data_IF_041384730865
#
_entry.id   IF_041384730865
#
_cell.length_a   1.000
_cell.length_b   1.000
_cell.length_c   1.000
_cell.angle_alpha   90.00
_cell.angle_beta   90.00
_cell.angle_gamma   90.00
#
_symmetry.space_group_name_H-M   'P 1'
#
loop_
_entity.id
_entity.type
_entity.pdbx_description
1 polymer ?
#
# COMPACT_ATOMS: atom_id res chain seq x y z
N UNK A 1 -60.01 -20.65 82.30
CA UNK A 1 -60.11 -20.23 80.71
C UNK A 1 -58.31 -19.56 80.50
N UNK A 2 -58.24 -20.92 79.62
CA UNK A 2 -56.64 -19.88 79.67
C UNK A 2 -56.13 -19.76 77.90
N UNK A 3 -56.02 -18.48 77.84
CA UNK A 3 -55.83 -18.53 76.14
C UNK A 3 -54.19 -18.16 76.17
N UNK A 4 -53.51 -19.27 75.50
CA UNK A 4 -52.25 -19.65 75.26
C UNK A 4 -51.48 -18.32 73.88
N UNK A 5 -50.95 -18.11 74.37
CA UNK A 5 -49.91 -17.08 73.39
C UNK A 5 -49.12 -18.06 72.28
N UNK A 6 -49.33 -18.29 70.99
CA UNK A 6 -48.92 -18.52 70.33
C UNK A 6 -47.42 -17.78 69.84
N UNK A 7 -46.03 -17.74 70.45
CA UNK A 7 -45.36 -16.49 69.64
C UNK A 7 -44.73 -17.40 69.01
N UNK A 8 -44.75 -16.80 67.43
CA UNK A 8 -43.89 -16.91 65.80
C UNK A 8 -42.70 -16.63 65.82
N UNK A 9 -41.73 -17.44 65.96
CA UNK A 9 -40.37 -16.95 65.86
C UNK A 9 -40.02 -16.56 64.38
N UNK A 10 -39.89 -15.45 64.44
CA UNK A 10 -39.55 -15.41 62.42
C UNK A 10 -37.46 -15.82 62.75
N UNK A 11 -37.44 -16.81 61.93
CA UNK A 11 -35.99 -17.45 61.41
C UNK A 11 -35.85 -16.18 60.43
N UNK A 12 -34.97 -15.34 60.70
CA UNK A 12 -34.18 -14.41 59.44
C UNK A 12 -32.98 -15.30 58.87
N UNK A 13 -33.71 -15.73 57.81
CA UNK A 13 -32.56 -16.24 56.91
C UNK A 13 -31.07 -15.14 56.87
N UNK A 14 -29.63 -15.78 56.77
CA UNK A 14 -28.92 -14.79 56.79
C UNK A 14 -29.18 -14.70 54.95
N UNK A 15 -28.94 -13.71 54.82
CA UNK A 15 -28.37 -13.22 53.05
C UNK A 15 -27.15 -13.39 52.64
N UNK A 16 -26.88 -14.37 51.71
CA UNK A 16 -25.76 -14.83 51.44
C UNK A 16 -25.67 -13.86 50.44
N UNK A 17 -25.18 -12.56 50.54
CA UNK A 17 -24.83 -11.80 49.62
C UNK A 17 -23.67 -11.60 49.35
N UNK A 18 -22.91 -11.89 49.76
CA UNK A 18 -21.39 -11.81 49.55
C UNK A 18 -20.22 -13.27 49.10
N UNK A 19 -21.51 -14.18 48.71
CA UNK A 19 -21.15 -15.04 47.60
C UNK A 19 -21.23 -14.99 46.19
N UNK A 20 -21.76 -13.78 45.70
CA UNK A 20 -22.15 -13.56 44.43
C UNK A 20 -21.06 -12.13 44.23
N UNK A 21 -20.31 -11.46 45.17
CA UNK A 21 -19.61 -10.36 45.31
C UNK A 21 -18.14 -10.57 44.63
N UNK A 22 -17.42 -11.77 44.79
CA UNK A 22 -16.28 -12.14 44.42
C UNK A 22 -16.06 -12.87 42.84
N UNK A 23 -17.46 -13.41 42.28
CA UNK A 23 -17.04 -13.46 40.78
C UNK A 23 -17.55 -12.46 40.13
N UNK A 24 -18.36 -11.73 40.59
CA UNK A 24 -18.61 -10.02 39.70
C UNK A 24 -17.44 -9.04 39.93
N UNK A 25 -16.69 -9.34 40.75
CA UNK A 25 -15.69 -8.46 41.22
C UNK A 25 -14.27 -9.66 40.09
N UNK A 26 -14.24 -10.22 39.86
CA UNK A 26 -13.07 -11.29 38.88
C UNK A 26 -13.80 -10.59 37.69
N UNK A 27 -15.13 -10.58 37.12
CA UNK A 27 -15.38 -10.28 36.05
C UNK A 27 -15.22 -8.83 35.80
N UNK A 28 -15.37 -8.03 36.50
CA UNK A 28 -15.37 -6.41 36.35
C UNK A 28 -13.62 -6.11 35.67
N UNK A 29 -12.78 -7.18 36.92
CA UNK A 29 -11.54 -6.98 36.49
C UNK A 29 -11.05 -7.31 35.46
N UNK A 30 -11.48 -8.73 34.84
CA UNK A 30 -11.43 -9.25 33.54
C UNK A 30 -12.13 -7.99 32.29
N UNK A 31 -12.72 -7.77 32.47
CA UNK A 31 -13.48 -6.64 31.75
C UNK A 31 -12.35 -5.15 31.53
N UNK A 32 -11.94 -4.62 32.79
CA UNK A 32 -11.18 -3.90 32.60
C UNK A 32 -9.94 -4.23 31.67
N UNK A 33 -9.15 -4.90 32.07
CA UNK A 33 -8.41 -5.48 31.47
C UNK A 33 -8.28 -5.51 29.86
N UNK A 34 -9.28 -6.59 29.72
CA UNK A 34 -9.67 -6.34 27.93
C UNK A 34 -10.18 -5.22 27.37
N UNK A 35 -10.76 -4.56 28.04
CA UNK A 35 -11.23 -3.15 27.54
C UNK A 35 -9.33 -1.91 27.51
N UNK A 36 -8.95 -2.32 28.35
CA UNK A 36 -7.57 -1.46 28.40
C UNK A 36 -6.45 -1.97 27.04
N UNK A 37 -6.75 -3.49 27.01
CA UNK A 37 -6.07 -4.27 26.08
C UNK A 37 -6.48 -3.66 24.67
N UNK A 38 -7.24 -3.66 24.60
CA UNK A 38 -8.30 -2.87 23.04
C UNK A 38 -8.16 -1.81 23.18
N UNK A 39 -8.13 -0.71 23.94
CA UNK A 39 -7.69 0.72 24.29
C UNK A 39 -6.28 0.43 22.92
N UNK A 40 -5.40 -0.03 24.09
CA UNK A 40 -3.65 -0.17 23.61
C UNK A 40 -3.44 -0.48 22.31
N UNK A 41 -4.82 -1.32 22.08
CA UNK A 41 -4.05 -1.89 20.64
C UNK A 41 -4.53 -1.06 19.77
N UNK A 42 -5.71 -0.44 19.67
CA UNK A 42 -6.60 0.24 19.11
C UNK A 42 -6.21 1.63 19.11
N UNK A 43 -5.11 1.97 20.17
CA UNK A 43 -4.56 3.47 20.44
C UNK A 43 -4.14 3.91 19.17
N UNK A 44 -4.67 5.25 18.60
CA UNK A 44 -4.04 5.96 17.36
C UNK A 44 -2.77 6.04 17.86
N UNK A 45 -2.14 5.57 17.15
CA UNK A 45 -0.59 5.71 17.27
C UNK A 45 -0.34 6.77 15.71
N UNK A 46 -0.54 8.22 16.72
CA UNK A 46 -0.14 9.45 15.86
C UNK A 46 1.38 9.22 15.13
N UNK A 47 0.77 9.70 14.12
CA UNK A 47 2.19 9.61 12.48
C UNK A 47 3.32 10.63 13.62
N UNK A 48 4.48 9.89 13.02
CA UNK A 48 5.29 10.13 13.89
C UNK A 48 5.58 11.47 13.23
N UNK A 49 6.40 12.14 14.38
CA UNK A 49 7.23 13.78 13.25
C UNK A 49 7.15 14.29 12.15
N UNK A 50 7.06 15.11 11.43
CA UNK A 50 7.26 15.07 10.68
C UNK A 50 8.42 14.94 9.78
N UNK A 51 9.08 14.23 8.74
CA UNK A 51 10.06 13.80 7.96
C UNK A 51 10.35 15.28 7.57
N UNK A 52 11.34 15.91 7.14
CA UNK A 52 11.91 16.60 6.23
C UNK A 52 12.26 16.52 4.97
N UNK A 53 11.96 17.31 4.16
CA UNK A 53 11.95 17.04 2.70
C UNK A 53 13.27 16.85 2.46
N UNK A 54 14.25 17.63 2.94
CA UNK A 54 15.27 17.52 2.91
C UNK A 54 16.46 16.57 3.76
N UNK A 55 15.63 16.01 4.38
CA UNK A 55 16.17 14.57 5.19
C UNK A 55 17.05 13.69 4.57
N UNK A 56 18.68 13.25 4.71
CA UNK A 56 19.60 12.63 3.58
C UNK A 56 19.27 11.76 3.43
N UNK A 57 19.34 10.81 2.62
CA UNK A 57 18.34 9.76 1.91
C UNK A 57 19.44 8.00 2.57
N UNK A 58 18.03 7.53 3.10
CA UNK A 58 18.65 5.98 3.92
C UNK A 58 19.18 5.34 2.99
N UNK A 59 20.42 4.53 3.39
CA UNK A 59 21.12 3.28 2.33
C UNK A 59 19.93 2.26 2.97
N UNK A 60 19.22 1.68 2.02
CA UNK A 60 18.48 -0.18 2.78
C UNK A 60 18.95 -0.76 1.53
N UNK A 61 18.56 -2.22 1.77
CA UNK A 61 18.96 -3.15 0.97
C UNK A 61 17.97 -3.95 1.04
N UNK A 62 17.47 -4.33 -0.21
CA UNK A 62 16.61 -5.10 -0.63
C UNK A 62 16.65 -6.43 -1.31
N UNK A 63 17.17 -7.59 -0.88
CA UNK A 63 17.33 -8.74 -1.57
C UNK A 63 18.84 -8.55 -1.73
N UNK A 64 19.28 -7.63 -0.99
CA UNK A 64 20.88 -7.52 -1.58
C UNK A 64 21.39 -6.49 -2.61
N UNK A 65 20.34 -6.22 -3.33
CA UNK A 65 20.34 -4.87 -4.13
C UNK A 65 20.33 -3.48 -3.14
N UNK A 66 21.29 -2.65 -3.40
CA UNK A 66 21.19 -1.47 -2.63
C UNK A 66 20.37 -0.19 -3.57
N UNK A 67 19.77 0.93 -2.20
CA UNK A 67 18.95 2.06 -2.61
C UNK A 67 18.84 2.90 -1.93
N UNK A 68 19.18 4.19 -2.63
CA UNK A 68 18.96 5.66 -1.23
C UNK A 68 18.00 6.09 -1.52
N UNK A 69 16.88 5.84 -0.33
CA UNK A 69 15.68 6.70 -0.65
C UNK A 69 15.40 7.39 0.23
N UNK A 70 15.20 8.37 -0.68
CA UNK A 70 14.35 9.70 0.80
C UNK A 70 12.93 9.09 1.77
N UNK A 71 13.56 9.57 2.99
CA UNK A 71 13.02 9.02 4.52
C UNK A 71 11.08 9.64 4.07
N UNK A 72 11.37 10.93 3.18
CA UNK A 72 10.05 11.81 3.12
C UNK A 72 8.98 10.98 2.20
N UNK A 73 9.67 10.19 1.35
CA UNK A 73 9.26 9.27 0.12
C UNK A 73 8.63 8.00 1.18
N UNK A 74 9.09 7.56 2.12
CA UNK A 74 8.33 6.48 2.08
C UNK A 74 7.00 7.04 2.83
N UNK A 75 6.00 5.80 2.69
CA UNK A 75 4.53 5.61 3.20
C UNK A 75 4.48 5.31 4.32
N UNK A 76 5.68 4.32 4.95
CA UNK A 76 5.19 3.69 6.28
C UNK A 76 6.01 3.95 7.14
N UNK A 77 5.66 5.03 8.10
CA UNK A 77 6.59 5.25 9.16
C UNK A 77 7.86 4.26 9.58
N UNK A 78 7.44 2.84 9.87
CA UNK A 78 8.03 1.88 10.34
C UNK A 78 9.55 1.52 9.42
N UNK A 79 8.94 2.08 8.06
CA UNK A 79 10.26 1.17 7.26
C UNK A 79 11.36 2.55 7.07
N UNK A 80 10.81 3.58 7.49
CA UNK A 80 12.06 4.44 7.88
C UNK A 80 13.30 4.31 8.70
N UNK A 81 14.30 3.22 8.18
CA UNK A 81 15.39 3.23 8.70
C UNK A 81 15.86 2.40 8.12
N UNK A 82 17.72 2.92 8.15
CA UNK A 82 18.53 1.91 7.06
C UNK A 82 18.34 0.72 7.71
N UNK A 83 19.47 -0.01 6.59
CA UNK A 83 19.30 -1.27 5.86
C UNK A 83 18.62 -1.90 5.45
N UNK A 84 18.36 -3.63 5.71
CA UNK A 84 17.91 -4.51 5.19
C UNK A 84 16.50 -4.28 5.10
N UNK A 85 15.73 -4.91 4.21
CA UNK A 85 13.91 -4.28 3.92
C UNK A 85 13.76 -5.73 3.32
N UNK A 86 12.70 -6.19 3.87
CA UNK A 86 12.12 -7.30 2.08
C UNK A 86 11.32 -6.54 1.58
N UNK A 87 10.45 -5.01 2.19
CA UNK A 87 9.80 -4.27 1.32
C UNK A 87 9.72 -2.92 1.34
N UNK A 88 9.76 -1.84 0.98
CA UNK A 88 9.44 -0.33 0.96
C UNK A 88 8.36 -0.14 0.00
N UNK A 89 7.44 0.97 0.36
CA UNK A 89 6.40 1.57 -0.14
C UNK A 89 6.79 3.27 -0.16
N UNK A 90 7.23 3.38 -1.22
CA UNK A 90 7.41 4.59 -1.85
C UNK A 90 6.21 5.77 -2.53
N UNK A 91 6.26 7.11 -2.38
CA UNK A 91 5.56 7.98 -3.37
C UNK A 91 6.05 9.26 -3.45
N UNK A 92 5.53 8.98 -4.86
CA UNK A 92 6.32 10.79 -5.24
C UNK A 92 5.75 11.74 -5.92
N UNK A 93 5.84 12.67 -6.22
CA UNK A 93 4.85 13.84 -6.76
C UNK A 93 5.30 13.52 -8.20
N UNK A 94 4.29 14.01 -9.04
CA UNK A 94 4.44 13.53 -10.62
C UNK A 94 4.40 15.22 -11.34
N UNK A 95 4.90 15.86 -12.19
CA UNK A 95 5.89 15.22 -12.89
C UNK A 95 7.02 15.69 -12.05
N UNK A 96 7.10 16.63 -10.96
CA UNK A 96 8.99 16.92 -10.00
C UNK A 96 9.59 15.46 -9.67
N UNK A 97 8.90 14.49 -9.26
CA UNK A 97 9.54 13.04 -8.36
C UNK A 97 10.18 13.44 -7.47
N UNK A 98 9.68 14.28 -6.68
CA UNK A 98 10.25 14.82 -5.31
C UNK A 98 9.12 14.15 -4.30
N UNK A 99 9.83 13.74 -3.03
CA UNK A 99 8.91 13.37 -1.73
C UNK A 99 7.57 14.35 -1.71
N UNK A 100 6.37 13.80 -1.87
CA UNK A 100 5.44 14.42 -0.96
C UNK A 100 5.97 15.12 0.07
N UNK A 101 5.36 16.54 0.67
CA UNK A 101 5.71 16.68 1.62
C UNK A 101 4.70 16.38 2.84
N UNK A 102 5.42 15.82 3.86
CA UNK A 102 4.54 15.12 5.29
C UNK A 102 4.38 15.76 6.12
N UNK A 103 4.52 17.10 5.76
CA UNK A 103 3.50 18.44 6.47
C UNK A 103 1.83 18.48 5.80
N UNK A 104 1.83 18.44 4.21
CA UNK A 104 0.74 18.72 3.70
C UNK A 104 -0.20 18.06 3.49
N UNK A 105 -0.01 16.66 4.56
CA UNK A 105 -0.76 15.09 4.81
C UNK A 105 -1.59 15.64 5.62
N UNK A 106 -1.51 16.26 6.38
CA UNK A 106 -2.28 16.83 7.94
C UNK A 106 -2.91 17.86 8.12
N UNK A 107 -2.49 18.74 7.78
CA UNK A 107 -3.25 20.14 7.52
C UNK A 107 -4.20 20.19 6.42
N UNK A 108 -5.61 19.66 6.51
CA UNK A 108 -6.14 20.15 5.66
C UNK A 108 -7.32 21.69 6.03
N UNK A 109 -7.14 22.74 5.61
CA UNK A 109 -7.28 23.83 5.80
C UNK A 109 -8.71 23.74 5.68
N UNK A 110 -9.78 23.83 6.69
CA UNK A 110 -11.24 24.19 5.66
C UNK A 110 -11.20 25.16 5.38
N UNK A 111 -12.04 25.09 4.09
CA UNK A 111 -11.89 25.95 2.83
C UNK A 111 -11.55 25.94 1.36
N UNK A 112 -10.22 25.27 1.44
CA UNK A 112 -9.68 25.12 0.26
C UNK A 112 -10.08 23.94 -0.70
N UNK A 113 -11.77 24.33 -0.93
CA UNK A 113 -12.45 23.36 -2.03
C UNK A 113 -11.61 23.56 -3.61
N UNK A 114 -10.48 23.61 -3.52
CA UNK A 114 -10.10 22.84 -4.89
C UNK A 114 -8.94 22.28 -4.89
N UNK A 115 -8.99 21.21 -4.68
CA UNK A 115 -7.95 20.15 -4.47
C UNK A 115 -7.70 19.59 -5.80
N UNK A 116 -6.80 20.61 -6.12
CA UNK A 116 -5.34 19.84 -6.96
C UNK A 116 -5.03 19.01 -6.60
N UNK A 117 -5.86 17.76 -7.19
CA UNK A 117 -5.49 16.73 -6.89
C UNK A 117 -4.04 16.03 -7.26
N UNK A 118 -3.16 16.45 -6.12
CA UNK A 118 -1.87 16.20 -6.25
C UNK A 118 -1.43 14.92 -7.09
N UNK A 119 -0.74 14.71 -8.54
CA UNK A 119 -0.47 13.52 -8.89
C UNK A 119 0.60 12.59 -8.47
N UNK A 120 0.11 11.60 -7.65
CA UNK A 120 1.63 10.44 -7.13
C UNK A 120 1.77 9.96 -7.94
N UNK A 121 2.64 9.08 -8.04
CA UNK A 121 3.48 7.96 -8.58
C UNK A 121 3.58 7.31 -7.35
N UNK A 122 3.47 5.82 -7.16
CA UNK A 122 3.68 5.17 -6.47
C UNK A 122 4.60 4.39 -6.67
N UNK A 123 5.60 3.69 -5.92
CA UNK A 123 6.73 2.99 -6.24
C UNK A 123 6.77 1.77 -4.57
N UNK A 124 7.10 0.59 -5.28
CA UNK A 124 6.98 -0.54 -4.15
C UNK A 124 8.16 -1.07 -4.88
N UNK A 125 8.96 -1.18 -3.73
CA UNK A 125 10.12 -2.24 -3.44
C UNK A 125 10.16 -3.45 -2.61
N UNK A 126 10.27 -4.77 -3.77
CA UNK A 126 10.21 -6.05 -2.89
C UNK A 126 11.41 -6.88 -3.03
N UNK A 127 11.55 -7.97 -2.51
CA UNK A 127 12.49 -8.86 -2.76
C UNK A 127 11.44 -9.82 -3.15
N UNK A 128 12.77 -10.37 -4.51
CA UNK A 128 11.87 -10.84 -5.55
C UNK A 128 11.23 -12.29 -5.52
N UNK A 129 12.13 -12.82 -3.94
CA UNK A 129 11.50 -14.02 -3.94
C UNK A 129 11.70 -15.28 -4.95
N UNK A 130 10.66 -16.15 -5.17
CA UNK A 130 10.73 -17.28 -6.39
C UNK A 130 9.74 -16.64 -7.44
N UNK A 131 9.37 -15.87 -7.30
CA UNK A 131 8.34 -14.95 -8.59
C UNK A 131 9.49 -14.94 -9.74
N UNK A 132 8.29 -15.28 -10.96
CA UNK A 132 9.15 -14.96 -11.92
C UNK A 132 9.53 -13.58 -12.08
N UNK A 133 10.52 -13.42 -13.07
CA UNK A 133 10.84 -11.81 -13.36
C UNK A 133 9.91 -11.09 -14.25
N UNK A 134 9.58 -9.62 -13.78
CA UNK A 134 8.37 -9.18 -14.75
C UNK A 134 8.72 -9.11 -16.64
N UNK A 135 10.05 -9.60 -17.36
CA UNK A 135 10.36 -10.12 -18.07
C UNK A 135 9.94 -11.16 -18.75
N UNK A 136 10.12 -12.18 -17.71
CA UNK A 136 9.90 -13.61 -17.92
C UNK A 136 8.21 -13.53 -17.46
N UNK A 137 7.35 -13.02 -17.02
CA UNK A 137 5.99 -13.12 -17.27
C UNK A 137 5.38 -12.58 -18.43
N UNK A 138 6.17 -11.64 -18.85
CA UNK A 138 5.95 -11.15 -20.42
C UNK A 138 5.92 -11.85 -21.37
N UNK A 139 6.78 -12.52 -21.55
CA UNK A 139 7.52 -13.96 -22.53
C UNK A 139 6.31 -15.15 -22.04
N UNK A 140 6.48 -15.45 -21.27
CA UNK A 140 5.39 -16.66 -21.02
C UNK A 140 4.02 -16.80 -20.21
N UNK A 141 3.52 -15.87 -19.46
CA UNK A 141 2.62 -16.16 -19.22
C UNK A 141 1.64 -14.77 -20.03
N UNK A 142 1.91 -13.59 -19.96
CA UNK A 142 0.79 -12.57 -20.49
C UNK A 142 0.32 -13.24 -21.95
N UNK A 143 1.32 -13.85 -22.82
CA UNK A 143 0.96 -14.27 -24.51
C UNK A 143 -0.16 -14.76 -24.05
N UNK A 144 -0.61 -16.21 -23.27
CA UNK A 144 -1.42 -16.88 -22.93
C UNK A 144 -3.01 -16.67 -22.51
N UNK A 145 -2.35 -15.43 -22.10
CA UNK A 145 -3.92 -14.87 -21.28
C UNK A 145 -4.29 -14.08 -22.44
N UNK A 146 -3.67 -12.94 -22.89
CA UNK A 146 -3.85 -11.61 -23.63
C UNK A 146 -4.50 -12.32 -25.23
N UNK A 147 -4.99 -11.30 -25.80
CA UNK A 147 -5.93 -11.67 -27.53
C UNK A 147 -4.68 -11.70 -28.53
N UNK A 148 -5.19 -12.61 -29.35
CA UNK A 148 -4.29 -12.66 -30.25
C UNK A 148 -3.39 -11.02 -30.91
N UNK A 149 -4.62 -10.27 -31.48
CA UNK A 149 -5.07 -8.85 -32.14
C UNK A 149 -4.30 -7.74 -30.93
N UNK A 150 -3.95 -6.84 -31.53
CA UNK A 150 -3.36 -5.69 -31.03
C UNK A 150 -4.08 -4.46 -31.40
N UNK A 151 -4.44 -3.52 -30.85
CA UNK A 151 -5.20 -2.62 -31.17
C UNK A 151 -3.49 -1.60 -30.91
N UNK A 152 -4.27 -0.29 -31.80
CA UNK A 152 -2.83 1.05 -31.73
C UNK A 152 -3.46 2.36 -30.86
N UNK A 153 -3.50 2.74 -29.84
CA UNK A 153 -4.30 3.79 -29.36
C UNK A 153 -3.62 5.22 -30.48
N UNK A 154 -4.23 5.76 -30.15
CA UNK A 154 -3.76 7.49 -31.27
C UNK A 154 -2.42 7.47 -30.31
N UNK A 155 -1.80 7.70 -29.24
CA UNK A 155 -0.38 8.10 -28.12
C UNK A 155 0.72 6.90 -29.03
N UNK A 156 0.19 6.53 -29.85
CA UNK A 156 1.34 5.16 -30.52
C UNK A 156 1.44 3.86 -29.77
N UNK A 157 0.85 3.98 -28.67
CA UNK A 157 1.28 2.41 -27.64
C UNK A 157 0.19 1.38 -28.42
N UNK A 158 0.71 0.24 -28.77
CA UNK A 158 0.43 -1.26 -28.90
C UNK A 158 -0.76 -1.49 -27.51
N UNK A 159 -2.33 -2.05 -27.96
CA UNK A 159 -2.73 -2.74 -26.34
C UNK A 159 -3.25 -3.95 -26.78
N UNK A 160 -3.11 -4.68 -26.01
CA UNK A 160 -3.42 -5.39 -25.81
C UNK A 160 -4.62 -6.02 -25.16
N UNK A 161 -5.75 -6.52 -25.08
CA UNK A 161 -6.63 -7.12 -23.99
C UNK A 161 -6.15 -8.30 -23.56
N UNK A 162 -6.63 -8.34 -21.46
CA UNK A 162 -6.59 -10.01 -21.70
C UNK A 162 -7.74 -10.15 -21.48
N UNK A 163 -8.16 -11.55 -22.21
CA UNK A 163 -9.22 -12.41 -22.16
C UNK A 163 -9.72 -12.38 -20.99
N UNK A 164 -11.74 -12.57 -21.15
CA UNK A 164 -12.23 -12.72 -20.03
C UNK A 164 -12.26 -14.04 -19.48
N UNK A 165 -12.48 -14.54 -18.32
CA UNK A 165 -12.29 -16.01 -17.68
C UNK A 165 -10.98 -15.67 -16.86
N UNK A 166 -9.75 -14.79 -17.57
CA UNK A 166 -8.22 -14.92 -16.83
C UNK A 166 -8.42 -14.02 -16.04
N UNK A 167 -6.82 -14.57 -14.80
CA UNK A 167 -6.93 -13.66 -13.40
C UNK A 167 -6.76 -12.25 -13.99
N UNK A 168 -6.12 -12.04 -15.24
CA UNK A 168 -5.88 -10.44 -15.74
C UNK A 168 -7.46 -10.33 -16.40
N UNK A 169 -8.52 -10.29 -16.64
CA UNK A 169 -9.56 -10.24 -16.72
C UNK A 169 -9.91 -8.52 -16.49
N UNK A 170 -10.09 -7.68 -17.48
CA UNK A 170 -10.60 -6.06 -16.79
C UNK A 170 -9.22 -5.19 -17.27
N UNK A 171 -8.13 -5.87 -17.74
CA UNK A 171 -6.90 -5.40 -17.53
C UNK A 171 -6.63 -5.64 -19.71
N UNK A 172 -5.18 -4.11 -19.45
CA UNK A 172 -4.80 -4.06 -20.95
C UNK A 172 -3.52 -4.42 -20.76
N UNK A 173 -2.56 -4.54 -21.42
CA UNK A 173 -1.08 -5.13 -21.94
C UNK A 173 -1.07 -4.13 -22.74
N UNK A 174 -0.24 -2.48 -22.60
CA UNK A 174 0.17 -1.50 -23.66
C UNK A 174 1.67 -1.66 -23.47
N UNK A 175 2.38 -0.90 -24.58
CA UNK A 175 4.00 -1.60 -24.95
C UNK A 175 4.05 -0.39 -26.28
N UNK A 176 5.02 -0.13 -26.25
CA UNK A 176 5.27 0.63 -27.49
C UNK A 176 5.64 -0.08 -28.33
N UNK A 177 6.37 0.31 -29.79
CA UNK A 177 6.34 -0.37 -31.09
C UNK A 177 8.10 -0.86 -31.16
N UNK A 178 8.80 -0.33 -30.71
CA UNK A 178 10.27 -0.65 -29.96
C UNK A 178 10.33 -1.59 -29.17
N UNK A 179 9.54 -2.13 -28.22
CA UNK A 179 8.87 -3.18 -27.28
C UNK A 179 9.48 -4.64 -27.85
N UNK A 180 11.27 -5.17 -27.44
CA UNK A 180 11.28 -6.79 -27.58
C UNK A 180 11.01 -6.96 -26.43
N UNK A 181 10.34 -8.18 -26.10
CA UNK A 181 10.50 -9.59 -25.68
C UNK A 181 11.39 -9.92 -25.13
N UNK A 182 12.42 -9.88 -25.98
CA UNK A 182 13.52 -10.98 -25.82
C UNK A 182 14.27 -10.43 -24.85
N UNK A 183 14.84 -8.84 -25.56
CA UNK A 183 15.47 -8.53 -24.29
C UNK A 183 14.70 -7.36 -23.17
N UNK A 184 13.92 -7.12 -23.30
CA UNK A 184 12.62 -6.61 -22.73
C UNK A 184 13.48 -5.19 -22.89
N UNK A 185 13.82 -4.77 -23.58
CA UNK A 185 13.77 -2.88 -24.03
C UNK A 185 12.53 -2.37 -24.21
N UNK A 186 12.04 -1.16 -24.18
CA UNK A 186 11.18 -0.43 -24.38
C UNK A 186 10.28 -0.23 -23.66
N UNK A 187 8.98 0.52 -23.42
CA UNK A 187 8.15 0.75 -22.19
C UNK A 187 7.18 -0.10 -22.57
N UNK A 188 6.83 -0.95 -21.77
CA UNK A 188 5.16 -1.70 -20.74
C UNK A 188 4.60 -1.76 -19.88
N UNK A 189 3.72 -1.55 -20.06
CA UNK A 189 2.82 -1.62 -18.67
C UNK A 189 1.87 -2.36 -18.81
N UNK A 190 1.06 -2.92 -17.49
CA UNK A 190 -0.38 -3.67 -17.39
C UNK A 190 -1.21 -2.54 -16.82
N UNK A 191 -2.39 -1.67 -17.34
CA UNK A 191 -3.43 -0.95 -16.96
C UNK A 191 -4.39 -1.57 -16.92
N UNK A 192 -5.56 -1.93 -15.09
CA UNK A 192 -6.60 -2.08 -15.16
C UNK A 192 -7.72 -1.00 -16.31
N UNK A 193 -8.65 -1.34 -17.01
CA UNK A 193 -9.85 -0.26 -17.43
C UNK A 193 -10.14 0.82 -16.30
N UNK A 194 -11.08 1.62 -16.36
CA UNK A 194 -11.34 2.46 -16.07
C UNK A 194 -12.84 2.16 -15.75
N UNK A 195 -13.27 1.61 -14.11
CA UNK A 195 -14.74 1.32 -13.80
C UNK A 195 -15.24 2.79 -13.59
N UNK A 196 -16.34 3.30 -14.21
CA UNK A 196 -17.19 4.12 -13.74
C UNK A 196 -16.32 5.46 -14.01
N UNK A 197 -16.06 6.07 -12.20
CA UNK A 197 -15.59 7.44 -11.43
C UNK A 197 -14.31 7.08 -11.07
N UNK A 198 -13.74 5.78 -10.84
CA UNK A 198 -12.48 5.42 -10.81
C UNK A 198 -11.54 4.77 -11.86
N UNK A 199 -10.91 5.67 -12.32
CA UNK A 199 -9.83 5.71 -13.37
C UNK A 199 -8.96 4.41 -13.45
N UNK A 200 -8.92 4.16 -14.58
CA UNK A 200 -7.61 2.87 -14.33
C UNK A 200 -6.36 3.02 -13.73
N UNK A 201 -5.55 1.95 -13.44
CA UNK A 201 -4.40 1.93 -12.84
C UNK A 201 -3.39 1.17 -13.49
N UNK A 202 -2.13 2.10 -14.16
CA UNK A 202 -1.31 0.94 -14.66
C UNK A 202 -0.15 0.74 -13.83
N UNK A 203 0.52 -0.43 -13.93
CA UNK A 203 1.48 -1.17 -13.32
C UNK A 203 2.88 -1.32 -14.39
N UNK A 204 3.62 -0.70 -14.62
CA UNK A 204 5.30 -0.78 -14.94
C UNK A 204 5.93 -1.36 -13.76
N UNK A 205 6.62 -2.47 -14.36
CA UNK A 205 7.67 -3.69 -13.52
C UNK A 205 8.84 -3.57 -14.09
N UNK A 206 9.75 -3.79 -13.14
CA UNK A 206 11.20 -3.81 -13.36
C UNK A 206 11.80 -4.45 -12.33
N UNK A 207 12.86 -5.41 -12.50
CA UNK A 207 13.57 -5.98 -11.43
C UNK A 207 15.20 -5.79 -11.76
N UNK A 208 15.84 -5.36 -10.41
CA UNK A 208 16.82 -4.67 -10.44
C UNK A 208 17.66 -6.13 -9.68
N UNK A 209 18.90 -6.63 -9.62
CA UNK A 209 19.39 -7.65 -9.33
C UNK A 209 18.26 -8.90 -8.65
N UNK A 210 17.91 -8.79 -7.37
CA UNK A 210 17.01 -9.59 -6.79
C UNK A 210 15.71 -8.96 -5.99
N UNK A 211 15.53 -7.50 -6.53
CA UNK A 211 14.79 -6.45 -6.26
C UNK A 211 13.34 -6.04 -7.24
N UNK A 212 12.26 -6.51 -6.76
CA UNK A 212 10.99 -6.13 -8.01
C UNK A 212 11.11 -4.90 -7.76
N UNK A 213 10.59 -4.04 -8.71
CA UNK A 213 10.42 -2.63 -9.02
C UNK A 213 8.79 -2.48 -9.53
N UNK A 214 7.96 -2.17 -8.88
CA UNK A 214 6.91 -2.00 -9.42
C UNK A 214 6.26 -0.59 -9.61
N UNK A 215 6.23 0.30 -10.05
CA UNK A 215 5.60 2.01 -10.54
C UNK A 215 3.72 1.84 -10.78
N UNK A 216 3.07 2.06 -9.70
CA UNK A 216 1.92 2.70 -10.38
C UNK A 216 1.45 4.40 -10.36
N UNK A 217 0.78 4.11 -11.42
CA UNK A 217 0.24 5.73 -11.79
C UNK A 217 -0.88 5.84 -12.11
N UNK A 218 -1.55 6.90 -12.79
CA UNK A 218 -3.55 6.75 -13.40
C UNK A 218 -2.98 6.30 -15.14
N UNK A 219 -3.99 5.80 -15.44
CA UNK A 219 -3.69 5.56 -16.94
C UNK A 219 -4.21 6.56 -17.89
N UNK A 220 -4.86 7.25 -17.63
CA UNK A 220 -4.88 8.63 -18.38
C UNK A 220 -3.60 9.60 -18.45
N UNK A 221 -2.24 8.85 -17.55
CA UNK A 221 -0.89 9.97 -18.21
C UNK A 221 -0.37 9.41 -19.02
N UNK A 222 -0.75 8.17 -19.82
CA UNK A 222 -0.55 7.11 -20.91
C UNK A 222 -0.48 8.05 -22.12
N UNK A 223 -1.40 9.39 -21.60
CA UNK A 223 -1.61 10.24 -23.27
C UNK A 223 -0.02 10.59 -23.51
N UNK A 224 1.14 10.91 -22.15
CA UNK A 224 2.12 11.56 -22.74
C UNK A 224 3.29 10.36 -22.04
N UNK A 225 3.16 9.22 -22.60
CA UNK A 225 3.73 7.99 -22.23
C UNK A 225 5.20 7.98 -21.77
N UNK A 226 5.74 8.76 -23.20
CA UNK A 226 7.22 9.07 -23.04
C UNK A 226 7.70 9.94 -21.97
N UNK A 227 6.96 10.73 -21.54
CA UNK A 227 7.33 11.94 -20.69
C UNK A 227 7.53 10.60 -19.14
N UNK A 228 6.44 9.84 -18.83
CA UNK A 228 6.60 8.68 -18.01
C UNK A 228 7.43 7.67 -18.08
N UNK A 229 7.69 7.42 -18.90
CA UNK A 229 8.74 6.09 -19.40
C UNK A 229 10.24 7.18 -18.60
N UNK A 230 10.38 8.06 -19.08
CA UNK A 230 11.54 9.04 -19.03
C UNK A 230 11.47 9.29 -17.15
N UNK A 231 10.27 9.92 -16.92
CA UNK A 231 10.37 10.08 -15.22
C UNK A 231 10.63 8.80 -14.48
N UNK A 232 9.99 7.33 -14.92
CA UNK A 232 10.20 6.24 -14.24
C UNK A 232 11.57 5.97 -14.24
N UNK A 233 12.31 6.14 -15.43
CA UNK A 233 13.58 5.64 -15.29
C UNK A 233 14.68 6.75 -14.57
N UNK A 234 14.18 7.83 -14.69
CA UNK A 234 15.03 9.03 -13.76
C UNK A 234 15.19 8.96 -12.15
N UNK A 235 13.57 8.26 -11.85
CA UNK A 235 13.57 7.76 -10.74
C UNK A 235 13.91 6.76 -9.79
N UNK A 236 14.11 5.24 -10.71
CA UNK A 236 14.76 4.63 -10.64
C UNK A 236 16.33 4.49 -10.37
N UNK A 237 16.97 5.28 -11.23
CA UNK A 237 18.65 5.81 -11.01
C UNK A 237 18.49 6.59 -10.09
N UNK A 238 17.86 7.63 -9.90
CA UNK A 238 17.87 8.65 -8.51
C UNK A 238 18.13 7.60 -6.92
N UNK A 239 17.30 6.50 -7.25
CA UNK A 239 17.15 5.41 -6.05
C UNK A 239 18.73 4.37 -6.47
N UNK A 240 19.21 4.39 -6.75
CA UNK A 240 20.37 3.66 -6.98
C UNK A 240 21.52 4.40 -6.55
N UNK A 241 22.66 3.60 -5.42
CA UNK A 241 23.34 4.64 -5.27
C UNK A 241 24.50 4.66 -5.70
N UNK A 242 25.01 6.27 -5.79
CA UNK A 242 26.30 6.77 -6.85
C UNK A 242 27.66 5.79 -6.73
N UNK A 243 27.64 5.10 -7.35
CA UNK A 243 29.33 4.29 -7.75
C UNK A 243 30.17 5.24 -7.42
#
# INVERSE_FOLDING_TARGET
>A
MAISDLSIAATGRPRRSGALALPLVGMLILAAIAAGFIAYVLWPRWPGPPVSPDAPALPITIAGAPFNVPPAAMRVPLQRRAGAHERVDLAFLWPSLEPPDSGASGARAPGAAAQQTVARMFVTITAAGDALAPAERIKTIYPRYAAADAATEPNGLAVKAFRSGTPYQGEDLMYDSIYDSTTSEGFLVRCSRSAGPTPGICLYSRRIDHADIVVRFPRDWLTDWRTIEAGIERLIEGLRPRS
#
